data_IF_222349997974
#
_entry.id   IF_222349997974
#
_cell.length_a   1.000
_cell.length_b   1.000
_cell.length_c   1.000
_cell.angle_alpha   90.00
_cell.angle_beta   90.00
_cell.angle_gamma   90.00
#
_symmetry.space_group_name_H-M   'P 1'
#
loop_
_entity.id
_entity.type
_entity.pdbx_description
1 polymer ?
#
# COMPACT_ATOMS: atom_id res chain seq x y z
N UNK A 1 -4.02 -24.32 3.97
CA UNK A 1 -4.99 -24.34 3.27
C UNK A 1 -4.85 -23.11 2.23
N UNK A 2 -5.74 -23.20 0.82
CA UNK A 2 -5.54 -22.04 -0.02
C UNK A 2 -7.10 -21.54 0.74
N UNK A 3 -6.76 -20.14 1.00
CA UNK A 3 -7.69 -18.95 1.36
C UNK A 3 -9.06 -18.83 -0.73
N UNK A 4 -9.72 -19.11 -0.28
CA UNK A 4 -11.05 -18.71 -1.55
C UNK A 4 -10.80 -17.32 -1.64
N UNK A 5 -10.81 -16.98 -2.91
CA UNK A 5 -10.88 -15.28 -2.93
C UNK A 5 -12.49 -15.02 -3.59
N UNK A 6 -12.78 -14.18 -2.52
CA UNK A 6 -14.71 -13.81 -3.12
C UNK A 6 -14.73 -12.86 -4.05
N UNK A 7 -16.09 -13.16 -4.74
CA UNK A 7 -16.32 -12.15 -5.80
C UNK A 7 -16.45 -10.39 -5.13
N UNK A 8 -16.47 -9.27 -5.71
CA UNK A 8 -17.02 -8.31 -5.63
C UNK A 8 -18.20 -8.23 -4.37
N UNK A 9 -17.96 -8.04 -3.15
CA UNK A 9 -19.38 -7.35 -2.81
C UNK A 9 -19.14 -6.11 -1.73
N UNK A 10 -19.87 -5.06 -1.94
CA UNK A 10 -19.93 -3.84 -0.98
C UNK A 10 -20.17 -4.37 0.25
N UNK A 11 -18.85 -3.91 1.03
CA UNK A 11 -19.40 -4.23 2.59
C UNK A 11 -18.56 -3.09 3.10
N UNK A 12 -18.59 -2.73 4.58
CA UNK A 12 -17.85 -1.95 5.62
C UNK A 12 -16.85 -2.62 6.18
N UNK A 13 -17.40 -4.30 6.27
CA UNK A 13 -16.42 -4.95 6.84
C UNK A 13 -15.08 -5.18 6.68
N UNK A 14 -14.04 -5.68 7.73
CA UNK A 14 -12.34 -5.86 7.75
C UNK A 14 -12.54 -7.32 6.25
N UNK A 15 -12.12 -7.17 5.35
CA UNK A 15 -11.71 -8.63 4.53
C UNK A 15 -11.33 -9.34 5.06
N UNK A 16 -12.04 -10.58 4.54
CA UNK A 16 -11.15 -12.42 5.06
C UNK A 16 -9.46 -12.04 4.48
N UNK A 17 -9.57 -11.38 3.46
CA UNK A 17 -7.93 -11.03 3.29
C UNK A 17 -6.93 -10.20 4.00
N UNK A 18 -7.89 -9.69 5.05
CA UNK A 18 -6.66 -8.61 6.19
C UNK A 18 -5.73 -9.46 6.98
N UNK A 19 -4.89 -8.76 7.02
CA UNK A 19 -3.24 -9.83 7.11
C UNK A 19 -3.23 -8.65 8.61
N UNK A 20 -3.29 -8.97 10.11
CA UNK A 20 -3.23 -7.85 10.77
C UNK A 20 -2.07 -7.26 11.35
N UNK A 21 -1.93 -6.20 11.20
CA UNK A 21 -0.13 -5.67 11.22
C UNK A 21 0.76 -5.51 10.81
N UNK A 22 -0.29 -6.25 9.25
CA UNK A 22 1.20 -6.11 8.38
C UNK A 22 2.26 -5.29 7.86
N UNK A 23 1.32 -4.01 7.53
CA UNK A 23 1.91 -2.85 7.32
C UNK A 23 3.59 -2.52 8.38
N UNK A 24 3.35 -2.93 9.68
CA UNK A 24 4.47 -2.58 10.67
C UNK A 24 5.24 -3.42 10.51
N UNK A 25 5.39 -4.88 10.29
CA UNK A 25 6.49 -5.87 9.75
C UNK A 25 7.34 -5.36 8.38
N UNK A 26 6.15 -4.53 7.45
CA UNK A 26 7.03 -4.34 6.29
C UNK A 26 7.33 -3.07 6.66
N UNK A 27 7.08 -2.31 7.59
CA UNK A 27 7.93 -0.83 7.57
C UNK A 27 9.13 -0.88 8.57
N UNK A 28 9.31 -2.20 9.42
CA UNK A 28 10.35 -2.19 10.07
C UNK A 28 11.47 -3.07 9.35
N UNK A 29 11.09 -3.73 8.15
CA UNK A 29 11.92 -4.54 7.63
C UNK A 29 13.07 -3.51 6.99
N UNK A 30 11.69 -2.26 6.15
CA UNK A 30 12.11 -1.34 4.73
C UNK A 30 12.99 -0.38 6.40
N UNK A 31 12.90 -0.30 7.43
CA UNK A 31 13.91 0.67 8.25
C UNK A 31 14.99 0.23 8.42
N UNK A 32 15.04 -0.93 9.16
CA UNK A 32 16.49 -1.70 9.11
C UNK A 32 17.17 -1.84 7.94
N UNK A 33 16.35 -2.10 6.32
CA UNK A 33 17.38 -1.69 5.30
C UNK A 33 17.34 -0.40 4.98
N UNK A 34 17.06 0.13 4.61
CA UNK A 34 16.84 1.76 4.89
C UNK A 34 18.08 2.43 5.53
N UNK A 35 18.34 2.04 6.23
CA UNK A 35 19.70 2.07 7.65
C UNK A 35 21.25 1.71 7.26
N UNK A 36 20.67 0.57 6.49
CA UNK A 36 22.15 -0.49 5.87
C UNK A 36 22.40 0.46 4.57
N UNK A 37 21.00 0.83 4.02
CA UNK A 37 21.62 1.37 2.89
C UNK A 37 22.14 3.26 2.63
N UNK A 38 21.75 3.29 3.48
CA UNK A 38 22.30 4.92 4.34
C UNK A 38 21.03 6.28 3.71
N UNK A 39 19.62 5.42 3.40
CA UNK A 39 18.63 5.67 3.20
C UNK A 39 17.62 6.69 4.00
N UNK A 40 17.23 8.09 3.43
CA UNK A 40 16.97 8.94 4.56
C UNK A 40 14.62 8.81 4.57
N UNK A 41 14.68 8.36 2.99
CA UNK A 41 13.44 8.50 2.42
C UNK A 41 13.20 7.11 2.21
N UNK A 42 11.47 6.65 2.84
CA UNK A 42 11.35 5.17 2.58
C UNK A 42 9.63 5.81 2.08
N UNK A 43 9.47 5.31 0.67
CA UNK A 43 8.25 5.30 -0.26
C UNK A 43 7.36 4.34 -0.04
N UNK A 44 5.88 4.63 0.57
CA UNK A 44 4.96 3.18 0.58
C UNK A 44 3.94 3.94 0.20
N UNK A 45 3.14 2.87 -0.68
CA UNK A 45 1.84 3.51 -1.44
C UNK A 45 0.49 3.01 -0.52
N UNK A 46 0.59 3.02 0.21
CA UNK A 46 -0.76 3.02 1.48
C UNK A 46 -1.96 3.94 0.39
N UNK A 47 -3.05 3.53 0.81
CA UNK A 47 -3.93 4.65 0.78
C UNK A 47 -4.97 4.19 1.96
N UNK A 48 -5.72 5.31 1.91
CA UNK A 48 -6.60 5.41 2.76
C UNK A 48 -8.05 5.14 2.83
N UNK A 49 -7.80 5.75 1.64
CA UNK A 49 -9.93 5.84 1.27
C UNK A 49 -9.94 4.39 0.17
N UNK A 50 -9.13 3.63 0.07
CA UNK A 50 -9.66 2.58 -0.95
C UNK A 50 -10.32 0.84 0.13
N UNK A 51 -9.70 0.88 1.32
CA UNK A 51 -9.59 0.58 2.36
C UNK A 51 -10.25 0.82 3.66
N UNK A 52 -11.25 1.36 4.10
CA UNK A 52 -11.72 1.48 5.64
C UNK A 52 -11.36 1.03 6.80
N UNK A 53 -10.94 -0.10 6.22
CA UNK A 53 -10.81 -1.14 7.33
C UNK A 53 -8.93 -1.18 8.00
N UNK A 54 -8.39 -0.47 7.15
CA UNK A 54 -7.03 -1.01 7.47
C UNK A 54 -6.49 0.22 8.39
N UNK A 55 -5.79 -0.35 10.01
CA UNK A 55 -5.47 1.03 10.88
C UNK A 55 -3.71 1.03 10.76
N UNK A 56 -3.49 0.28 10.10
CA UNK A 56 -1.93 0.33 9.56
C UNK A 56 -1.91 1.11 8.31
N UNK A 57 -3.05 1.37 7.72
CA UNK A 57 -2.73 2.39 6.22
C UNK A 57 -3.07 3.97 6.52
N UNK A 58 -3.54 4.49 8.38
CA UNK A 58 -3.86 5.45 8.51
C UNK A 58 -2.66 6.49 7.90
N UNK A 59 -2.47 8.03 8.03
CA UNK A 59 -1.82 8.91 8.06
C UNK A 59 -0.82 9.08 9.85
N UNK A 60 -2.29 9.00 10.59
CA UNK A 60 -1.86 9.02 11.87
C UNK A 60 -1.03 7.69 12.52
N UNK A 61 -1.04 6.74 12.00
CA UNK A 61 -0.37 5.43 12.03
C UNK A 61 0.85 5.71 11.77
N UNK A 62 0.96 6.07 10.31
CA UNK A 62 2.38 6.30 9.57
C UNK A 62 2.98 7.67 10.17
N UNK A 63 2.92 8.26 10.79
CA UNK A 63 3.58 9.42 11.71
C UNK A 63 3.70 8.93 13.02
N UNK A 64 3.06 7.73 14.11
CA UNK A 64 3.69 7.22 14.66
C UNK A 64 4.61 6.37 14.61
N UNK A 65 4.78 5.20 13.61
CA UNK A 65 5.80 4.77 12.90
C UNK A 65 6.85 5.43 12.53
N UNK A 66 6.76 6.57 11.91
CA UNK A 66 7.51 7.48 11.51
C UNK A 66 8.95 7.65 12.89
N UNK A 67 8.39 8.48 13.97
CA UNK A 67 8.60 8.91 14.63
C UNK A 67 9.63 8.01 15.92
N UNK A 68 8.71 6.86 15.95
CA UNK A 68 8.95 5.23 16.35
C UNK A 68 10.36 5.08 16.19
N UNK A 69 10.57 5.00 14.48
CA UNK A 69 11.76 4.37 13.77
C UNK A 69 12.87 5.52 14.05
N UNK A 70 12.24 6.67 14.24
CA UNK A 70 13.66 7.76 14.33
C UNK A 70 14.92 7.85 15.91
N UNK A 71 13.97 6.78 16.99
CA UNK A 71 14.30 6.72 18.18
C UNK A 71 14.89 5.27 18.22
N UNK A 72 14.67 4.11 17.07
CA UNK A 72 15.38 3.06 16.59
C UNK A 72 16.35 2.88 16.39
N UNK A 73 16.97 3.84 15.71
CA UNK A 73 17.93 3.80 14.53
C UNK A 73 19.15 4.35 15.01
N UNK A 74 20.78 4.50 14.77
CA UNK A 74 21.88 4.52 14.76
C UNK A 74 21.47 6.48 14.23
N UNK A 75 21.09 6.14 12.77
CA UNK A 75 21.56 7.75 12.07
C UNK A 75 19.98 8.25 12.55
N UNK A 76 19.41 7.66 13.09
CA UNK A 76 17.89 8.46 13.54
C UNK A 76 18.36 9.45 14.94
N UNK A 77 19.03 8.95 16.11
CA UNK A 77 19.25 9.53 17.03
C UNK A 77 20.73 10.37 16.93
N UNK A 78 20.91 10.23 15.71
CA UNK A 78 22.63 10.82 15.45
C UNK A 78 22.36 12.45 14.47
N UNK A 79 20.73 12.53 14.14
CA UNK A 79 20.32 13.67 13.56
C UNK A 79 20.08 13.78 12.10
N UNK A 80 20.20 12.29 11.61
CA UNK A 80 20.00 11.86 10.10
C UNK A 80 18.04 11.00 10.28
N UNK A 81 17.64 11.69 10.26
CA UNK A 81 16.05 11.10 10.26
C UNK A 81 15.22 11.01 9.11
N UNK A 82 14.72 9.96 9.17
CA UNK A 82 13.95 9.12 8.45
C UNK A 82 12.79 9.51 8.05
N UNK A 83 12.56 9.68 6.79
CA UNK A 83 11.29 10.16 6.83
C UNK A 83 10.38 8.98 6.11
N UNK A 84 9.32 8.90 6.20
CA UNK A 84 8.09 7.84 5.34
C UNK A 84 6.88 8.40 4.50
N UNK A 85 7.04 8.41 3.43
CA UNK A 85 6.39 8.95 2.54
C UNK A 85 4.76 8.35 1.73
N UNK A 86 4.12 8.86 2.11
CA UNK A 86 3.08 8.35 1.63
C UNK A 86 2.23 9.23 0.38
N UNK A 87 2.73 9.34 -0.51
CA UNK A 87 2.11 9.96 -2.11
C UNK A 87 0.71 9.65 -2.25
N UNK A 88 0.00 8.53 -2.12
CA UNK A 88 -1.23 8.01 -2.15
C UNK A 88 -2.28 8.29 -1.19
N UNK A 89 -2.09 8.89 0.06
CA UNK A 89 -2.76 8.23 1.17
C UNK A 89 -3.67 8.90 1.04
N UNK A 90 -3.92 10.03 0.92
CA UNK A 90 -5.39 10.76 0.48
C UNK A 90 -6.24 10.80 -1.36
N UNK A 91 -5.26 10.17 -2.35
CA UNK A 91 -5.66 9.86 -2.75
C UNK A 91 -7.08 8.83 -3.69
N UNK A 92 -7.82 9.29 -4.62
CA UNK A 92 -9.03 8.24 -4.90
C UNK A 92 -8.16 7.27 -5.80
N UNK A 93 -8.92 6.07 -5.57
CA UNK A 93 -8.47 5.60 -6.80
C UNK A 93 -8.31 5.90 -8.53
N UNK A 94 -9.32 6.73 -9.13
CA UNK A 94 -9.09 7.73 -10.11
C UNK A 94 -8.09 8.76 -10.03
N UNK A 95 -7.35 9.46 -8.96
CA UNK A 95 -6.47 10.35 -8.83
C UNK A 95 -5.05 9.41 -9.22
N UNK A 96 -5.19 8.81 -8.65
CA UNK A 96 -3.98 7.43 -8.84
C UNK A 96 -3.02 7.08 -10.14
N UNK A 97 -4.58 6.72 -10.66
CA UNK A 97 -4.90 6.29 -12.18
C UNK A 97 -4.13 7.44 -12.95
N UNK A 98 -5.10 8.71 -12.98
CA UNK A 98 -4.46 9.80 -13.45
C UNK A 98 -3.19 10.16 -13.33
N UNK A 99 -2.50 10.32 -12.38
CA UNK A 99 -1.27 10.60 -11.99
C UNK A 99 -0.12 9.49 -12.65
N UNK A 100 -0.40 7.86 -12.68
CA UNK A 100 0.18 7.29 -13.28
C UNK A 100 0.21 7.13 -14.76
N UNK A 101 -0.63 7.86 -15.63
CA UNK A 101 -1.06 7.81 -16.84
C UNK A 101 0.14 8.94 -17.04
N UNK A 102 -0.36 10.32 -16.00
CA UNK A 102 0.10 11.57 -16.47
C UNK A 102 2.16 11.08 -16.55
N UNK A 103 2.77 10.02 -15.60
CA UNK A 103 3.72 9.92 -15.67
C UNK A 103 4.51 8.69 -16.37
N UNK A 104 3.89 8.70 -17.45
CA UNK A 104 3.58 7.66 -18.57
C UNK A 104 4.00 5.76 -17.75
N UNK A 105 3.50 5.60 -16.97
CA UNK A 105 3.27 4.50 -15.85
C UNK A 105 2.12 3.27 -17.05
N UNK A 106 2.77 2.40 -17.70
CA UNK A 106 2.39 1.22 -18.14
C UNK A 106 1.87 0.01 -17.29
N UNK A 107 0.47 0.40 -17.71
CA UNK A 107 -0.38 -0.42 -16.27
C UNK A 107 -0.62 -2.37 -16.77
N UNK A 108 -0.10 -2.35 -18.30
CA UNK A 108 -0.43 -3.57 -18.34
C UNK A 108 0.45 -4.24 -18.15
N UNK A 109 1.56 -3.81 -17.42
CA UNK A 109 2.80 -4.98 -16.75
C UNK A 109 2.61 -4.64 -15.02
N UNK A 110 1.75 -4.47 -14.77
CA UNK A 110 1.09 -4.09 -13.43
C UNK A 110 -0.07 -4.78 -13.33
N UNK A 111 0.10 -6.00 -11.93
CA UNK A 111 -0.80 -6.94 -11.28
C UNK A 111 -1.19 -6.50 -10.04
N UNK A 112 -2.49 -6.35 -10.19
CA UNK A 112 -3.76 -6.25 -9.12
C UNK A 112 -4.90 -7.04 -8.38
N UNK A 113 -4.88 -8.13 -9.47
CA UNK A 113 -5.63 -9.18 -9.26
C UNK A 113 -5.11 -10.20 -8.17
N UNK A 114 -6.00 -10.04 -7.23
CA UNK A 114 -5.59 -11.53 -5.93
C UNK A 114 -5.92 -12.62 -6.65
N UNK A 115 -6.08 -12.72 -7.63
CA UNK A 115 -6.58 -14.43 -8.23
C UNK A 115 -5.67 -14.54 -9.92
N UNK A 116 -4.72 -13.65 -10.06
CA UNK A 116 -4.53 -13.68 -11.42
C UNK A 116 -4.43 -14.96 -11.97
N UNK A 117 -4.14 -15.52 -13.02
CA UNK A 117 -3.87 -17.13 -13.74
C UNK A 117 -2.46 -16.85 -14.07
N UNK A 118 -2.25 -18.37 -14.20
CA UNK A 118 -0.71 -18.58 -14.39
C UNK A 118 0.00 -17.61 -15.88
N UNK A 119 -0.65 -17.23 -16.01
CA UNK A 119 -0.19 -16.02 -17.32
C UNK A 119 -0.32 -14.31 -16.97
N UNK A 120 -0.42 -14.11 -16.09
CA UNK A 120 -0.78 -13.01 -15.02
C UNK A 120 -2.05 -12.40 -15.36
N UNK A 121 -2.98 -12.66 -15.97
CA UNK A 121 -4.14 -12.37 -16.56
C UNK A 121 -5.19 -12.28 -15.46
N UNK A 122 -5.67 -11.00 -15.10
CA UNK A 122 -6.82 -10.72 -14.48
C UNK A 122 -8.08 -11.17 -14.46
N UNK A 123 -8.69 -12.26 -12.81
CA UNK A 123 -9.82 -12.50 -12.99
C UNK A 123 -10.76 -11.55 -13.35
N UNK A 124 -10.93 -10.61 -13.10
CA UNK A 124 -12.04 -9.57 -13.65
C UNK A 124 -13.14 -9.64 -12.71
N UNK A 125 -13.07 -9.98 -12.10
CA UNK A 125 -14.20 -10.05 -10.61
C UNK A 125 -13.79 -10.32 -8.82
N UNK A 126 -12.72 -9.98 -8.62
CA UNK A 126 -12.38 -9.92 -7.18
C UNK A 126 -12.37 -8.14 -6.67
N UNK A 127 -12.49 -7.74 -5.67
CA UNK A 127 -12.23 -6.23 -4.75
C UNK A 127 -11.35 -5.47 -5.71
N UNK A 128 -10.06 -6.47 -5.89
CA UNK A 128 -9.15 -5.23 -6.20
C UNK A 128 -9.05 -5.12 -7.99
N UNK A 129 -9.80 -6.33 -8.56
CA UNK A 129 -10.05 -5.64 -10.19
C UNK A 129 -11.25 -4.75 -10.06
N UNK A 130 -12.40 -4.70 -9.64
CA UNK A 130 -13.14 -4.35 -9.62
C UNK A 130 -12.68 -2.68 -9.21
N UNK A 131 -12.26 -2.11 -8.43
CA UNK A 131 -12.17 -0.80 -7.64
C UNK A 131 -11.37 -0.27 -8.67
N UNK A 132 -10.39 -1.40 -9.46
CA UNK A 132 -9.20 -0.80 -10.36
C UNK A 132 -10.18 -0.25 -11.47
N UNK A 133 -10.74 -1.10 -12.18
CA UNK A 133 -12.04 -0.94 -13.42
C UNK A 133 -12.51 0.28 -13.21
N UNK A 134 -13.27 0.85 -11.77
CA UNK A 134 -13.66 2.35 -11.53
C UNK A 134 -13.08 3.09 -11.13
N UNK A 135 -11.60 3.17 -11.34
CA UNK A 135 -11.05 3.81 -10.98
C UNK A 135 -10.38 4.37 -12.32
N UNK A 136 -10.35 3.68 -13.24
CA UNK A 136 -10.02 3.96 -14.70
C UNK A 136 -11.64 4.45 -15.76
N UNK A 137 -12.89 4.12 -15.12
CA UNK A 137 -13.89 4.97 -15.79
C UNK A 137 -14.06 6.52 -15.39
N UNK A 138 -13.49 6.97 -14.10
CA UNK A 138 -13.92 7.79 -13.59
C UNK A 138 -12.49 8.84 -13.52
#
# INVERSE_FOLDING_TARGET
ENIEVPNFKESDEIPITYVPARNTIFLSFAMAWAEVLDCQSIFIGVNALDYSGYPDCRQAYIDAFETMANLATKQGVEGQKLSIVTPLIDLNKADIIKIGLSLGVDYSITTTCYQANDKGEACGVCDACEYRKIGFKS
#
